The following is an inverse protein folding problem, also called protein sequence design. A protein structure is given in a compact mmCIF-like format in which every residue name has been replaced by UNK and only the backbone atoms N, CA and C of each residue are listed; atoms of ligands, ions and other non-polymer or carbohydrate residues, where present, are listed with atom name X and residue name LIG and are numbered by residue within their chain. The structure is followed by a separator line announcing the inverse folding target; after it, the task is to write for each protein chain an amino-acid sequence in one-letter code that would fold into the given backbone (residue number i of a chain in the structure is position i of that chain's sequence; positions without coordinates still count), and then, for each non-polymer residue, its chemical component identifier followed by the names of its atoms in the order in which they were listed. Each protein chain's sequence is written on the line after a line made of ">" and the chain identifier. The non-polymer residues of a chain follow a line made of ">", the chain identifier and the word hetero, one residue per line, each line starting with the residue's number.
data_IF_799173284560
#
_entry.id   IF_799173284560
#
_cell.length_a   1.000
_cell.length_b   1.000
_cell.length_c   1.000
_cell.angle_alpha   90.00
_cell.angle_beta   90.00
_cell.angle_gamma   90.00
#
_symmetry.space_group_name_H-M   'P 1'
#
loop_
_entity.id
_entity.type
_entity.pdbx_description
1 polymer ?
#
# COMPACT_ATOMS: atom_id res chain seq x y z
N UNK A 1 18.40 3.31 4.90
CA UNK A 1 18.69 2.88 2.75
C UNK A 1 17.57 3.09 2.33
N UNK A 2 17.73 2.05 1.01
CA UNK A 2 16.47 2.29 0.24
C UNK A 2 16.20 1.00 -0.23
N UNK A 3 14.81 0.90 0.15
CA UNK A 3 13.64 -0.27 -0.37
C UNK A 3 12.89 -0.35 -1.85
N UNK A 4 12.86 -1.11 -2.40
CA UNK A 4 12.28 -1.37 -3.72
C UNK A 4 11.27 -2.47 -3.14
N UNK A 5 10.32 -2.25 -3.94
CA UNK A 5 9.01 -3.40 -4.16
C UNK A 5 8.48 -3.64 -5.29
N UNK A 6 7.79 -4.60 -5.66
CA UNK A 6 6.86 -4.60 -7.43
C UNK A 6 5.52 -4.14 -7.23
N UNK A 7 4.91 -3.14 -7.80
CA UNK A 7 3.78 -3.08 -8.29
C UNK A 7 2.74 -4.11 -8.13
N UNK A 8 1.80 -3.93 -7.69
CA UNK A 8 0.76 -5.39 -7.69
C UNK A 8 0.09 -5.07 -9.21
N UNK A 9 -0.08 -6.73 -9.36
CA UNK A 9 -0.69 -6.91 -11.13
C UNK A 9 -1.92 -6.72 -11.09
N UNK A 10 -2.31 -5.61 -11.40
CA UNK A 10 -4.06 -5.47 -11.78
C UNK A 10 -3.94 -5.30 -13.36
N UNK A 11 -5.48 -5.35 -13.48
CA UNK A 11 -6.31 -4.86 -14.99
C UNK A 11 -7.24 -3.39 -13.95
N UNK A 12 -6.38 -2.36 -14.86
CA UNK A 12 -6.35 -1.10 -14.43
C UNK A 12 -7.59 -0.50 -14.62
N UNK A 13 -8.69 -0.20 -14.03
CA UNK A 13 -9.69 0.99 -14.20
C UNK A 13 -9.35 2.56 -14.51
N UNK A 14 -8.44 2.89 -12.67
CA UNK A 14 -8.24 4.69 -12.91
C UNK A 14 -6.93 4.31 -11.98
N UNK A 15 -6.51 5.74 -11.93
CA UNK A 15 -5.29 5.90 -10.96
C UNK A 15 -5.84 7.32 -9.63
N UNK A 16 -6.57 7.48 -9.78
CA UNK A 16 -6.76 8.63 -9.17
C UNK A 16 -6.80 8.07 -7.37
N UNK A 17 -6.44 8.92 -6.68
CA UNK A 17 -6.00 8.64 -5.40
C UNK A 17 -5.79 7.53 -4.86
N UNK A 18 -4.61 6.65 -5.89
CA UNK A 18 -3.53 5.66 -5.62
C UNK A 18 -2.56 6.02 -5.15
N UNK A 19 -2.12 7.50 -5.05
CA UNK A 19 -0.97 7.71 -4.41
C UNK A 19 -1.21 8.18 -2.83
N UNK A 20 -2.51 8.69 -2.66
CA UNK A 20 -2.84 9.06 -1.92
C UNK A 20 -3.47 7.23 -0.45
N UNK A 21 -3.40 6.55 -1.10
CA UNK A 21 -3.74 4.94 -0.64
C UNK A 21 -2.10 4.36 -0.20
N UNK A 22 -1.64 4.91 -1.11
CA UNK A 22 0.33 4.33 -0.33
C UNK A 22 0.44 5.90 0.96
N UNK A 23 -0.13 6.70 0.89
CA UNK A 23 0.51 8.13 1.92
C UNK A 23 -0.18 7.26 3.19
N UNK A 24 -1.83 7.13 3.14
CA UNK A 24 -2.28 6.15 4.01
C UNK A 24 -1.49 4.87 4.36
N UNK A 25 -1.14 4.15 4.09
CA UNK A 25 -0.43 2.79 4.18
C UNK A 25 0.92 3.46 4.55
N UNK A 26 1.62 4.18 4.21
CA UNK A 26 2.70 4.87 5.10
C UNK A 26 2.48 5.30 6.22
N UNK A 27 1.62 6.12 6.37
CA UNK A 27 1.16 6.97 7.61
C UNK A 27 1.31 5.96 8.81
N UNK A 28 -0.19 4.99 8.73
CA UNK A 28 -0.03 3.81 9.06
C UNK A 28 1.41 3.24 9.79
N UNK A 29 2.17 2.64 8.87
CA UNK A 29 3.38 2.06 9.33
C UNK A 29 4.47 3.42 10.26
N UNK A 30 4.29 4.67 10.08
CA UNK A 30 5.29 5.51 10.89
C UNK A 30 3.93 5.69 12.41
N UNK A 31 2.78 5.10 12.25
CA UNK A 31 2.22 5.14 13.60
C UNK A 31 2.73 3.90 14.50
N UNK A 32 2.88 2.68 13.42
CA UNK A 32 3.35 1.25 13.73
C UNK A 32 4.84 0.91 14.42
N UNK A 33 5.59 1.73 13.49
CA UNK A 33 6.95 1.48 13.68
C UNK A 33 7.75 2.91 14.24
N UNK A 34 7.27 4.43 14.13
CA UNK A 34 7.79 4.99 14.25
C UNK A 34 8.66 5.89 12.45
N UNK A 35 8.74 6.89 12.64
CA UNK A 35 9.69 7.28 11.54
C UNK A 35 11.05 6.95 11.55
N UNK A 36 12.06 6.35 12.68
CA UNK A 36 13.02 5.92 12.87
C UNK A 36 13.23 4.42 12.79
N UNK A 37 12.10 4.02 13.01
CA UNK A 37 11.44 2.09 12.51
C UNK A 37 11.05 1.65 11.16
N UNK A 38 11.07 2.70 10.40
CA UNK A 38 10.55 2.43 9.38
C UNK A 38 12.08 2.35 8.01
N UNK A 39 12.97 1.35 8.03
CA UNK A 39 13.65 0.91 7.34
C UNK A 39 13.67 -0.75 7.29
N UNK A 40 15.00 -1.18 6.40
CA UNK A 40 14.97 -2.46 5.63
C UNK A 40 13.62 -3.04 5.60
N UNK A 41 13.32 -4.35 6.16
CA UNK A 41 12.50 -5.21 6.13
C UNK A 41 11.30 -4.88 6.42
N UNK A 42 11.02 -3.48 7.74
CA UNK A 42 9.85 -3.20 7.65
C UNK A 42 9.83 -2.25 7.08
N UNK A 43 10.29 -1.66 6.38
CA UNK A 43 10.20 -0.40 5.04
C UNK A 43 9.49 -1.23 3.88
N UNK A 44 10.01 -2.49 3.74
CA UNK A 44 9.95 -3.50 2.26
C UNK A 44 8.50 -3.65 2.77
N UNK A 45 8.13 -3.94 3.73
CA UNK A 45 6.80 -4.88 4.32
C UNK A 45 5.13 -3.32 3.98
N UNK A 46 6.03 -2.02 4.71
CA UNK A 46 4.92 -1.41 4.44
C UNK A 46 4.90 -1.06 3.42
N UNK A 47 5.84 -1.05 2.29
CA UNK A 47 5.82 -0.64 1.34
C UNK A 47 4.67 -1.88 0.39
N UNK A 48 5.76 -2.91 0.52
CA UNK A 48 4.87 -4.19 0.27
C UNK A 48 2.72 -4.15 0.58
N UNK A 49 2.62 -3.99 1.45
CA UNK A 49 1.19 -3.31 1.58
C UNK A 49 0.31 -2.34 0.94
N UNK A 50 1.27 -0.93 0.53
CA UNK A 50 1.24 -0.14 0.04
C UNK A 50 0.98 -0.14 -1.35
N UNK A 51 1.98 -1.31 -2.30
CA UNK A 51 1.61 -1.32 -3.52
C UNK A 51 0.15 -2.48 -3.84
N UNK A 52 0.08 -3.19 -2.86
CA UNK A 52 -0.79 -4.12 -2.83
C UNK A 52 -2.30 -2.97 -2.86
N UNK A 53 -2.36 -1.97 -1.59
CA UNK A 53 -3.63 -1.28 -1.68
C UNK A 53 -3.92 -0.63 -2.73
N UNK A 54 -2.81 0.17 -3.60
CA UNK A 54 -2.98 0.71 -3.88
C UNK A 54 -3.52 0.60 -5.50
N UNK A 55 -3.03 -0.64 -5.69
CA UNK A 55 -3.21 -1.97 -6.87
C UNK A 55 -4.79 -1.70 -6.76
N UNK A 56 -5.28 -2.38 -5.76
CA UNK A 56 -7.35 -2.31 -5.52
C UNK A 56 -7.34 -0.89 -5.84
N UNK A 57 -7.16 0.15 -5.48
CA UNK A 57 -7.33 1.67 -5.80
C UNK A 57 -6.95 2.19 -7.31
N UNK A 58 -6.15 1.40 -8.08
CA UNK A 58 -6.21 1.26 -9.59
C UNK A 58 -7.32 0.38 -10.06
N UNK A 59 -7.78 -0.53 -9.26
CA UNK A 59 -8.89 -1.21 -10.14
C UNK A 59 -10.02 -1.03 -9.91
N UNK A 60 -10.53 0.16 -9.30
CA UNK A 60 -11.57 0.44 -9.52
C UNK A 60 -11.65 1.97 -10.10
N UNK A 61 -12.94 2.24 -9.69
CA UNK A 61 -13.11 4.09 -10.27
C UNK A 61 -12.93 5.06 -9.19
N UNK A 62 -12.17 6.17 -9.95
CA UNK A 62 -11.74 7.12 -8.52
C UNK A 62 -11.03 6.94 -7.61
N UNK A 63 -10.82 8.08 -6.54
CA UNK A 63 -10.38 7.47 -5.53
C UNK A 63 -11.16 6.10 -4.34
N UNK A 64 -10.81 5.45 -4.80
CA UNK A 64 -11.82 4.33 -3.66
C UNK A 64 -10.58 3.11 -3.19
N UNK A 65 -10.17 3.34 -1.38
CA UNK A 65 -8.84 3.14 -1.32
C UNK A 65 -9.79 1.75 -0.52
N UNK A 66 -9.03 0.53 -0.37
CA UNK A 66 -9.73 -0.65 0.14
C UNK A 66 -9.92 -0.73 1.43
N UNK A 67 -10.74 -1.64 2.04
CA UNK A 67 -11.22 -1.97 3.36
C UNK A 67 -9.97 -2.57 3.89
N UNK A 68 -10.03 -2.80 5.44
CA UNK A 68 -8.68 -3.63 5.97
C UNK A 68 -9.20 -4.97 5.57
N UNK A 69 -10.20 -5.36 5.44
CA UNK A 69 -10.29 -6.67 5.37
C UNK A 69 -9.97 -7.25 3.83
N UNK A 70 -10.13 -6.71 2.96
CA UNK A 70 -9.55 -6.39 1.49
C UNK A 70 -8.64 -6.75 1.29
N UNK A 71 -7.77 -6.08 2.29
CA UNK A 71 -6.09 -5.39 2.19
C UNK A 71 -5.61 -6.93 2.55
N UNK A 72 -5.78 -7.48 3.93
CA UNK A 72 -5.85 -9.04 4.74
C UNK A 72 -5.97 -9.90 3.51
N UNK A 73 -7.35 -10.01 3.01
CA UNK A 73 -7.15 -10.69 1.80
C UNK A 73 -5.97 -10.93 0.74
N UNK A 74 -6.31 -9.95 0.21
CA UNK A 74 -5.17 -9.36 -0.94
C UNK A 74 -4.08 -10.14 -0.33
N UNK A 75 -3.26 -9.91 0.50
CA UNK A 75 -2.01 -10.40 1.14
C UNK A 75 -2.10 -11.66 1.51
N UNK A 76 -3.01 -12.37 1.14
CA UNK A 76 -3.22 -13.63 1.80
C UNK A 76 -2.48 -14.10 3.48
N UNK A 77 -2.89 -13.57 4.70
CA UNK A 77 -2.70 -13.03 5.92
C UNK A 77 -4.30 -13.15 6.48
#
# INVERSE_FOLDING_TARGET
>A
GMEEVDGAKITVVDSVGAGDTVGAIVVEGVIQHSVAGLQGHVLNEVLHKAAIAAGITCSRAGAEPPYKHELIEAMGQ
#
